data_IF_023160092406
#
_entry.id   IF_023160092406
#
_cell.length_a   1.000
_cell.length_b   1.000
_cell.length_c   1.000
_cell.angle_alpha   90.00
_cell.angle_beta   90.00
_cell.angle_gamma   90.00
#
_symmetry.space_group_name_H-M   'P 1'
#
loop_
_entity.id
_entity.type
_entity.pdbx_description
1 polymer ?
#
# COMPACT_ATOMS: atom_id res chain seq x y z
N UNK A 1 -20.25 -17.55 22.76
CA UNK A 1 -19.26 -17.74 23.34
C UNK A 1 -18.83 -16.40 23.02
N UNK A 2 -17.55 -15.80 23.35
CA UNK A 2 -16.94 -14.07 22.75
C UNK A 2 -17.00 -13.99 22.02
N UNK A 3 -16.94 -13.77 21.01
CA UNK A 3 -16.79 -13.58 18.94
C UNK A 3 -15.82 -13.16 19.60
N UNK A 4 -14.52 -14.02 18.86
CA UNK A 4 -13.10 -12.57 18.67
C UNK A 4 -13.02 -11.19 17.98
N UNK A 5 -12.75 -10.36 18.82
CA UNK A 5 -12.97 -9.31 17.77
C UNK A 5 -12.30 -9.25 16.78
N UNK A 6 -12.48 -9.26 16.06
CA UNK A 6 -12.42 -9.35 14.30
C UNK A 6 -10.89 -8.04 14.05
N UNK A 7 -9.69 -8.89 13.67
CA UNK A 7 -8.27 -8.02 13.24
C UNK A 7 -9.08 -6.83 12.57
N UNK A 8 -8.90 -5.37 12.98
CA UNK A 8 -9.39 -4.51 12.20
C UNK A 8 -8.38 -4.14 11.06
N UNK A 9 -8.50 -3.76 9.56
CA UNK A 9 -7.58 -3.40 8.75
C UNK A 9 -7.19 -2.10 8.89
N UNK A 10 -6.46 -1.71 8.27
CA UNK A 10 -5.57 -0.13 8.09
C UNK A 10 -6.31 0.17 6.69
N UNK A 11 -6.76 1.77 6.06
CA UNK A 11 -7.37 2.08 5.48
C UNK A 11 -6.11 3.00 4.33
N UNK A 12 -6.07 3.29 3.24
CA UNK A 12 -5.44 3.96 2.15
C UNK A 12 -6.23 5.12 2.06
N UNK A 13 -5.63 6.49 2.38
CA UNK A 13 -6.20 7.65 1.99
C UNK A 13 -5.97 8.63 1.19
N UNK A 14 -6.18 9.31 0.33
CA UNK A 14 -5.84 10.35 -0.64
C UNK A 14 -6.46 11.54 -0.77
N UNK A 15 -5.50 12.75 -0.46
CA UNK A 15 -5.89 13.76 -0.57
C UNK A 15 -6.33 14.27 -1.88
N UNK A 16 -7.75 14.65 -1.84
CA UNK A 16 -8.30 14.70 -2.97
C UNK A 16 -8.31 16.40 -3.56
N UNK A 17 -7.58 16.87 -4.70
CA UNK A 17 -8.17 18.55 -4.48
C UNK A 17 -9.67 18.96 -4.90
N UNK A 18 -9.84 19.81 -4.17
CA UNK A 18 -11.03 20.83 -3.48
C UNK A 18 -12.32 19.83 -2.29
N UNK A 19 -11.52 18.86 -1.89
CA UNK A 19 -12.25 17.76 -1.02
C UNK A 19 -11.08 17.74 0.14
N UNK A 20 -10.11 18.37 0.55
CA UNK A 20 -9.19 17.83 1.47
C UNK A 20 -9.91 18.14 3.30
N UNK A 21 -10.57 19.16 2.74
CA UNK A 21 -11.09 18.96 4.78
C UNK A 21 -12.25 18.11 4.82
N UNK A 22 -12.79 17.86 4.10
CA UNK A 22 -13.65 16.30 4.11
C UNK A 22 -12.22 14.99 4.06
N UNK A 23 -11.59 14.91 3.84
CA UNK A 23 -10.05 13.46 3.82
C UNK A 23 -10.08 14.20 4.87
N UNK A 24 -9.85 15.50 5.85
CA UNK A 24 -9.51 15.19 7.33
C UNK A 24 -10.69 14.56 8.37
N UNK A 25 -11.88 14.64 7.96
CA UNK A 25 -13.42 14.26 8.29
C UNK A 25 -13.31 13.20 8.74
N UNK A 26 -13.11 12.49 7.06
CA UNK A 26 -13.09 10.91 7.07
C UNK A 26 -11.77 10.44 7.67
N UNK A 27 -11.01 11.17 7.89
CA UNK A 27 -9.87 10.51 9.03
C UNK A 27 -10.22 10.43 10.07
N UNK A 28 -10.33 11.42 10.95
CA UNK A 28 -11.39 11.26 12.46
C UNK A 28 -12.43 10.32 11.91
N UNK A 29 -13.09 9.88 11.43
CA UNK A 29 -14.30 8.91 11.15
C UNK A 29 -13.50 7.75 11.28
N UNK A 30 -12.33 7.17 10.41
CA UNK A 30 -11.88 6.40 10.96
C UNK A 30 -10.98 5.81 11.81
N UNK A 31 -10.55 6.92 12.54
CA UNK A 31 -9.96 6.86 13.49
C UNK A 31 -10.92 6.38 15.01
N UNK A 32 -12.16 6.72 14.92
CA UNK A 32 -13.07 6.72 15.41
C UNK A 32 -13.66 5.43 15.72
N UNK A 33 -13.65 4.78 14.37
CA UNK A 33 -14.37 3.26 14.20
C UNK A 33 -13.26 2.18 14.70
N UNK A 34 -12.30 2.73 14.97
CA UNK A 34 -10.94 2.21 15.75
C UNK A 34 -10.31 1.12 14.39
N UNK A 35 -10.18 1.40 12.78
CA UNK A 35 -9.04 1.00 12.24
C UNK A 35 -7.60 1.53 12.70
N UNK A 36 -6.90 0.10 12.05
CA UNK A 36 -5.89 -0.20 13.15
C UNK A 36 -4.75 1.07 11.76
N UNK A 37 -4.72 1.86 11.16
CA UNK A 37 -4.16 2.92 10.76
C UNK A 37 -4.41 3.79 8.96
N UNK A 38 -3.96 4.65 9.13
CA UNK A 38 -4.12 5.62 8.00
C UNK A 38 -2.87 5.62 6.83
N UNK A 39 -2.58 5.06 5.77
CA UNK A 39 -1.48 5.07 4.82
C UNK A 39 -1.73 6.15 3.43
N UNK A 40 -1.38 6.89 3.20
CA UNK A 40 -1.49 8.01 2.42
C UNK A 40 -0.57 7.29 1.16
N UNK A 41 -1.57 6.90 -0.29
CA UNK A 41 -0.68 6.32 -1.30
C UNK A 41 0.64 8.14 -1.69
N UNK A 42 1.18 7.58 -3.12
CA UNK A 42 2.26 8.32 -3.54
C UNK A 42 1.48 9.01 -4.62
N UNK A 43 0.32 9.23 -4.98
CA UNK A 43 -1.22 9.98 -5.76
C UNK A 43 -0.73 11.65 -5.70
N UNK A 44 -0.70 11.97 -4.26
CA UNK A 44 -0.58 13.39 -4.20
C UNK A 44 0.62 13.49 -3.25
N UNK A 45 1.21 14.87 -2.13
CA UNK A 45 1.75 15.14 -1.55
C UNK A 45 1.20 14.10 0.12
N UNK A 46 2.06 13.03 -0.18
CA UNK A 46 1.92 12.06 1.27
C UNK A 46 2.25 12.95 2.89
N UNK A 47 3.09 13.24 2.30
CA UNK A 47 4.15 14.08 3.55
C UNK A 47 3.08 15.64 4.17
N UNK A 48 2.77 15.91 3.22
CA UNK A 48 1.66 16.88 3.71
C UNK A 48 0.62 16.17 4.48
N UNK A 49 -0.28 15.40 3.58
CA UNK A 49 -1.41 14.93 4.00
C UNK A 49 -1.16 14.31 5.51
N UNK A 50 -0.06 13.67 5.80
CA UNK A 50 0.26 13.03 7.53
C UNK A 50 0.68 14.07 8.28
N UNK A 51 1.13 15.19 8.02
CA UNK A 51 1.04 16.27 8.81
C UNK A 51 -0.10 16.78 9.15
N UNK A 52 -1.20 16.94 8.45
CA UNK A 52 -2.72 17.12 8.60
C UNK A 52 -3.53 16.13 9.58
N UNK A 53 -2.95 14.66 9.51
CA UNK A 53 -3.36 14.00 10.16
C UNK A 53 -2.91 13.69 11.83
N UNK A 54 -1.63 13.55 12.16
CA UNK A 54 -1.33 14.22 13.11
C UNK A 54 -1.80 15.29 13.81
N UNK A 55 -2.40 16.27 13.06
CA UNK A 55 -3.08 17.54 13.84
C UNK A 55 -4.71 17.42 14.58
N UNK A 56 -5.02 16.02 13.13
CA UNK A 56 -6.84 16.22 13.06
C UNK A 56 -6.74 14.60 14.28
N UNK A 57 -6.04 14.14 14.16
CA UNK A 57 -5.94 12.32 14.81
C UNK A 57 -5.43 12.71 15.90
N UNK A 58 -5.93 11.43 17.04
CA UNK A 58 -4.57 11.44 18.32
C UNK A 58 -4.03 9.70 18.83
N UNK A 59 -4.92 8.86 18.56
CA UNK A 59 -4.36 7.27 18.84
C UNK A 59 -3.67 6.51 17.26
N UNK A 60 -4.72 6.76 16.77
CA UNK A 60 -4.30 5.87 15.40
C UNK A 60 -3.05 6.30 14.84
N UNK A 61 -2.50 5.19 14.82
CA UNK A 61 -1.05 5.05 13.22
C UNK A 61 -1.54 5.27 12.19
N UNK A 62 -0.86 6.10 11.22
CA UNK A 62 -0.58 6.57 10.12
C UNK A 62 0.82 6.77 9.38
N UNK A 63 0.79 6.90 8.25
CA UNK A 63 2.06 6.90 7.54
C UNK A 63 1.45 7.15 5.85
N UNK A 64 2.63 7.35 5.25
CA UNK A 64 3.16 7.09 3.82
C UNK A 64 2.76 5.72 3.32
N UNK A 65 2.53 4.95 2.13
CA UNK A 65 2.52 3.94 1.35
C UNK A 65 2.62 4.60 -0.27
N UNK A 66 3.57 5.03 -0.78
CA UNK A 66 4.88 5.06 0.13
C UNK A 66 5.14 7.02 -0.69
N UNK A 67 6.03 7.24 0.14
CA UNK A 67 6.80 8.79 -0.42
C UNK A 67 7.77 8.56 -1.69
N UNK A 68 8.04 8.35 -2.85
CA UNK A 68 9.16 8.76 -3.56
C UNK A 68 10.10 9.09 -3.17
N UNK A 69 11.43 8.33 -3.05
CA UNK A 69 12.33 8.99 -2.59
C UNK A 69 13.18 10.21 -3.35
N UNK A 70 12.94 9.99 -4.67
CA UNK A 70 13.40 11.11 -5.33
C UNK A 70 12.44 12.65 -5.67
N UNK A 71 11.66 13.28 -4.92
CA UNK A 71 11.08 13.78 -5.30
C UNK A 71 10.63 14.97 -4.12
N UNK A 72 12.12 14.99 -3.28
CA UNK A 72 12.55 16.01 -2.30
C UNK A 72 14.20 15.44 -1.96
N UNK A 73 14.54 16.80 -1.95
CA UNK A 73 15.98 16.59 -1.19
C UNK A 73 15.69 15.91 -0.11
N UNK A 74 16.79 15.02 0.43
CA UNK A 74 17.12 13.76 1.98
C UNK A 74 16.79 14.49 2.90
N UNK A 75 17.54 16.01 2.79
CA UNK A 75 17.37 16.76 4.40
C UNK A 75 15.58 17.63 4.63
N UNK A 76 15.09 17.39 3.25
CA UNK A 76 13.77 17.87 3.28
C UNK A 76 13.10 16.99 4.19
N UNK A 77 13.22 15.45 3.35
CA UNK A 77 12.64 14.24 3.89
C UNK A 77 12.66 14.21 5.62
N UNK A 78 14.03 14.19 5.61
CA UNK A 78 14.48 14.26 7.19
C UNK A 78 14.23 15.23 8.35
N UNK A 79 13.54 16.61 7.52
CA UNK A 79 13.12 17.54 8.66
C UNK A 79 11.60 17.18 8.97
N UNK A 80 10.99 16.80 7.51
CA UNK A 80 9.31 16.73 7.43
C UNK A 80 8.97 15.37 8.41
N UNK A 81 9.63 14.51 8.20
CA UNK A 81 9.37 13.10 9.12
C UNK A 81 9.33 13.19 10.11
N UNK A 82 10.76 13.39 10.83
CA UNK A 82 11.16 13.96 12.02
C UNK A 82 10.38 14.86 12.88
N UNK A 83 9.42 16.00 12.00
CA UNK A 83 8.37 16.66 13.18
C UNK A 83 7.25 16.16 13.10
N UNK A 84 6.70 15.53 11.46
CA UNK A 84 5.33 14.97 11.98
C UNK A 84 5.42 13.99 12.99
N UNK A 85 6.46 12.95 13.28
CA UNK A 85 6.80 12.21 13.99
C UNK A 85 6.63 12.70 15.46
N UNK A 86 7.36 13.87 15.97
CA UNK A 86 7.27 14.76 16.95
C UNK A 86 5.63 15.14 16.87
N UNK A 87 5.25 15.17 16.62
CA UNK A 87 4.06 16.66 16.69
C UNK A 87 2.93 15.66 16.75
N UNK A 88 2.74 14.24 16.15
CA UNK A 88 2.00 13.22 16.04
C UNK A 88 2.32 12.05 17.77
N UNK A 89 3.50 13.04 18.16
CA UNK A 89 3.51 11.60 19.54
C UNK A 89 4.05 9.88 19.11
N UNK A 90 4.61 10.38 17.91
CA UNK A 90 5.46 8.90 17.33
C UNK A 90 4.43 7.89 17.11
N UNK A 91 3.09 8.34 16.15
CA UNK A 91 2.45 7.92 15.71
C UNK A 91 2.22 7.71 14.05
N UNK A 92 3.54 8.33 13.50
CA UNK A 92 3.85 8.50 12.13
C UNK A 92 4.85 7.17 11.63
N UNK A 93 4.44 6.73 10.73
CA UNK A 93 5.18 5.50 9.55
C UNK A 93 5.49 5.98 8.16
N UNK A 94 6.97 6.09 8.34
CA UNK A 94 7.30 6.66 6.96
C UNK A 94 7.84 5.86 5.97
N UNK A 95 6.74 5.42 5.26
CA UNK A 95 6.67 4.28 4.07
C UNK A 95 7.21 4.97 3.11
N UNK A 96 8.70 4.52 2.08
CA UNK A 96 9.47 5.27 0.90
C UNK A 96 9.54 3.96 -0.07
N UNK A 97 9.86 4.19 -1.04
CA UNK A 97 10.34 3.19 -2.43
C UNK A 97 10.30 4.43 -3.57
N UNK A 98 10.99 3.24 -4.72
CA UNK A 98 11.36 4.45 -6.03
C UNK A 98 10.30 4.71 -6.87
N UNK A 99 8.99 4.24 -6.67
CA UNK A 99 8.11 4.74 -7.28
C UNK A 99 7.98 3.26 -8.90
N UNK A 100 7.67 4.09 -9.74
CA UNK A 100 7.44 3.24 -10.78
C UNK A 100 8.08 3.99 -12.34
N UNK A 101 8.99 2.81 -12.79
CA UNK A 101 9.38 3.55 -14.26
C UNK A 101 9.09 4.81 -14.98
N UNK A 102 7.53 4.71 -15.53
CA UNK A 102 7.40 5.81 -16.39
C UNK A 102 6.71 6.80 -15.42
N UNK A 103 6.43 6.91 -14.21
CA UNK A 103 6.00 7.37 -13.29
C UNK A 103 6.99 8.95 -13.13
N UNK A 104 8.47 8.44 -12.77
CA UNK A 104 9.51 9.14 -12.71
C UNK A 104 9.96 9.98 -14.10
N UNK A 105 9.74 8.96 -14.90
CA UNK A 105 9.93 9.33 -16.05
C UNK A 105 9.44 10.86 -16.69
N UNK A 106 7.88 10.59 -16.24
CA UNK A 106 7.42 11.65 -16.65
C UNK A 106 7.90 13.47 -15.70
N UNK A 107 8.37 13.34 -14.66
CA UNK A 107 8.87 13.95 -14.18
C UNK A 107 10.14 14.81 -13.73
N UNK A 108 10.64 13.45 -15.35
CA UNK A 108 11.97 14.19 -15.59
C UNK A 108 13.54 13.91 -14.69
N UNK A 109 12.70 12.93 -13.61
CA UNK A 109 13.62 12.33 -12.48
C UNK A 109 14.34 11.06 -13.19
N UNK A 110 15.82 11.78 -12.75
CA UNK A 110 17.13 10.41 -13.32
C UNK A 110 16.97 9.37 -11.92
N UNK A 111 17.27 8.29 -11.86
CA UNK A 111 17.24 6.80 -11.08
C UNK A 111 18.52 6.16 -11.25
N UNK A 112 18.92 5.49 -10.38
CA UNK A 112 19.77 4.68 -10.32
C UNK A 112 18.78 3.28 -10.07
N UNK A 113 20.29 2.37 -9.29
CA UNK A 113 19.42 0.73 -8.61
C UNK A 113 18.89 0.75 -7.83
N UNK A 114 17.42 0.05 -8.12
CA UNK A 114 16.46 0.33 -6.93
C UNK A 114 16.93 -0.07 -5.45
N UNK A 115 17.95 -0.77 -5.23
CA UNK A 115 18.24 -1.33 -3.91
C UNK A 115 19.63 -0.54 -3.41
N UNK A 116 20.32 0.03 -4.55
CA UNK A 116 21.51 0.66 -4.36
C UNK A 116 20.81 2.12 -3.91
N UNK A 117 19.80 2.50 -4.70
CA UNK A 117 19.43 3.98 -4.33
C UNK A 117 18.29 4.01 -2.85
N UNK A 118 17.36 2.81 -2.18
CA UNK A 118 16.65 3.22 -1.35
C UNK A 118 18.48 2.85 -0.21
N UNK A 119 18.94 1.85 -0.35
CA UNK A 119 20.06 1.95 0.59
C UNK A 119 20.76 3.13 1.31
N UNK A 120 21.24 3.82 -0.17
CA UNK A 120 21.75 5.10 -0.05
C UNK A 120 20.45 5.80 0.85
N UNK A 121 19.47 6.17 0.37
CA UNK A 121 18.64 7.09 1.16
C UNK A 121 18.44 7.20 2.42
N UNK A 122 18.42 5.75 2.82
CA UNK A 122 18.36 5.36 4.60
C UNK A 122 19.32 5.69 5.36
N UNK A 123 21.03 5.08 4.33
CA UNK A 123 22.22 5.91 5.18
C UNK A 123 21.81 7.47 5.35
N UNK A 124 21.41 7.75 4.42
CA UNK A 124 21.92 9.29 4.35
C UNK A 124 21.32 10.23 4.92
N UNK A 125 19.48 9.93 5.31
CA UNK A 125 18.60 10.40 5.74
C UNK A 125 18.71 10.14 7.80
N UNK A 126 19.25 8.73 8.09
CA UNK A 126 19.57 8.48 9.32
C UNK A 126 21.31 9.43 10.14
N UNK A 127 21.42 10.34 8.48
CA UNK A 127 22.68 10.72 8.84
C UNK A 127 22.39 12.33 8.63
N UNK A 128 21.26 12.78 8.76
CA UNK A 128 20.94 14.20 8.76
C UNK A 128 21.19 14.87 9.99
N UNK A 129 21.90 15.79 10.31
CA UNK A 129 22.07 16.52 11.47
C UNK A 129 20.65 17.22 12.20
N UNK A 130 20.60 17.08 13.37
CA UNK A 130 19.49 17.99 13.97
C UNK A 130 17.97 17.64 13.17
N UNK A 131 17.50 16.79 12.45
CA UNK A 131 16.39 16.68 12.14
C UNK A 131 15.70 16.27 13.28
N UNK A 132 15.65 16.00 14.62
CA UNK A 132 14.91 15.18 15.33
C UNK A 132 15.25 14.09 15.49
N UNK A 133 14.53 13.06 16.38
CA UNK A 133 13.38 11.76 15.73
C UNK A 133 13.37 11.30 14.85
N UNK A 134 14.00 10.58 13.98
CA UNK A 134 13.15 9.97 12.56
C UNK A 134 12.14 8.83 13.07
N UNK A 135 10.71 8.77 12.06
CA UNK A 135 10.02 7.85 12.51
C UNK A 135 10.68 6.30 12.26
N UNK A 136 9.88 5.43 12.40
CA UNK A 136 10.10 4.05 11.47
C UNK A 136 9.78 4.24 10.10
N UNK A 137 10.84 3.65 9.58
CA UNK A 137 11.09 3.73 8.08
C UNK A 137 10.64 2.48 7.51
N UNK A 138 9.28 2.54 6.72
CA UNK A 138 9.06 1.23 5.89
C UNK A 138 9.75 1.23 4.62
N UNK A 139 9.98 0.03 4.16
CA UNK A 139 10.44 0.26 2.70
C UNK A 139 9.54 -0.48 1.74
N UNK A 140 9.08 -0.01 0.94
CA UNK A 140 8.28 -0.40 -0.66
C UNK A 140 8.90 -1.82 -0.78
N UNK A 141 8.56 -2.78 -1.09
CA UNK A 141 8.82 -3.91 -1.38
C UNK A 141 8.02 -5.06 -2.37
N UNK A 142 8.45 -5.69 -3.39
CA UNK A 142 7.49 -6.85 -3.83
C UNK A 142 8.20 -8.13 -4.06
N UNK A 143 10.01 -8.49 -4.17
CA UNK A 143 10.43 -9.32 -4.53
C UNK A 143 11.60 -9.89 -3.04
N UNK A 144 11.78 -10.56 -3.23
CA UNK A 144 12.68 -11.45 -2.27
C UNK A 144 14.05 -10.35 -1.81
N UNK A 145 14.73 -10.10 -2.68
CA UNK A 145 15.66 -8.78 -2.33
C UNK A 145 15.65 -7.43 -1.72
N UNK A 146 14.18 -7.04 -2.22
CA UNK A 146 13.95 -5.73 -1.29
C UNK A 146 13.56 -6.46 0.10
N UNK A 147 12.87 -7.32 0.09
CA UNK A 147 12.10 -7.94 1.32
C UNK A 147 13.48 -7.88 2.22
N UNK A 148 14.89 -8.89 1.60
CA UNK A 148 15.49 -8.97 2.80
C UNK A 148 16.36 -7.71 2.97
N UNK A 149 16.51 -6.25 1.86
CA UNK A 149 16.91 -5.15 2.80
C UNK A 149 15.73 -4.53 3.38
N UNK A 150 14.37 -5.27 2.97
CA UNK A 150 13.51 -4.24 4.16
C UNK A 150 14.32 -4.12 5.35
N UNK A 151 14.33 -6.05 6.17
CA UNK A 151 14.49 -6.23 7.22
C UNK A 151 16.06 -5.61 7.29
N UNK A 152 17.17 -5.85 6.48
CA UNK A 152 18.34 -5.22 7.07
C UNK A 152 18.29 -3.83 7.49
N UNK A 153 17.33 -2.95 7.19
CA UNK A 153 18.41 -1.15 7.47
C UNK A 153 16.64 -0.32 7.51
N UNK A 154 15.55 -1.07 7.01
CA UNK A 154 14.59 -0.69 8.19
C UNK A 154 13.70 -1.10 9.07
N UNK A 155 12.65 -0.94 9.59
CA UNK A 155 11.61 -0.85 10.10
C UNK A 155 10.19 -1.64 10.04
N UNK A 156 10.32 -2.15 8.58
CA UNK A 156 9.39 -2.75 7.72
C UNK A 156 9.27 -2.69 6.60
N UNK A 157 8.14 -3.00 6.19
CA UNK A 157 8.21 -3.15 4.34
C UNK A 157 6.38 -2.71 4.21
N UNK A 158 6.15 -2.53 2.82
CA UNK A 158 4.61 -2.59 2.65
C UNK A 158 4.85 -3.08 1.12
N UNK A 159 4.06 -4.29 0.70
CA UNK A 159 3.36 -4.77 -0.86
C UNK A 159 2.77 -3.71 -1.26
N UNK A 160 2.53 -3.58 -2.48
CA UNK A 160 1.30 -2.92 -3.27
C UNK A 160 0.83 -3.91 -4.07
N UNK A 161 -0.49 -4.52 -4.31
CA UNK A 161 -0.76 -5.45 -4.70
C UNK A 161 -0.20 -7.11 -4.70
N UNK A 162 0.19 -7.24 -3.72
CA UNK A 162 0.93 -8.82 -3.91
C UNK A 162 -0.20 -9.92 -3.58
N UNK A 163 0.31 -11.51 -3.98
CA UNK A 163 -0.77 -11.91 -4.05
C UNK A 163 -0.44 -12.91 -2.85
N UNK A 164 -1.80 -12.86 -2.66
CA UNK A 164 -1.73 -13.68 -1.17
C UNK A 164 -1.33 -14.86 -0.92
N UNK A 165 -1.64 -15.88 -2.20
CA UNK A 165 -1.12 -17.85 -2.16
C UNK A 165 0.19 -17.35 -2.20
N UNK A 166 0.91 -16.11 -2.46
CA UNK A 166 2.52 -15.80 -2.48
C UNK A 166 3.33 -15.21 -1.43
N UNK A 167 2.02 -15.11 -0.38
CA UNK A 167 2.60 -14.68 0.91
C UNK A 167 3.91 -15.68 1.77
N UNK A 168 3.30 -16.92 1.86
CA UNK A 168 4.16 -17.81 2.94
C UNK A 168 5.56 -17.55 1.88
N UNK A 169 6.09 -17.69 1.05
CA UNK A 169 7.04 -17.79 -0.19
C UNK A 169 7.47 -16.08 0.14
N UNK A 170 7.22 -15.73 -0.34
CA UNK A 170 7.56 -13.85 -0.37
C UNK A 170 8.23 -13.56 1.38
N UNK A 171 7.53 -13.59 2.50
CA UNK A 171 7.93 -13.93 3.70
C UNK A 171 8.48 -14.90 4.29
N UNK A 172 9.32 -15.64 3.76
CA UNK A 172 10.16 -16.89 3.93
C UNK A 172 11.64 -16.19 4.21
N UNK A 173 11.69 -15.17 3.41
CA UNK A 173 13.51 -14.73 3.39
C UNK A 173 13.77 -13.62 4.73
N UNK A 174 12.46 -13.40 5.60
CA UNK A 174 12.45 -12.53 6.72
C UNK A 174 12.51 -13.81 8.33
N UNK A 175 13.62 -13.06 9.12
CA UNK A 175 14.15 -13.70 10.52
C UNK A 175 12.84 -13.97 11.27
N UNK A 176 12.75 -15.00 12.14
CA UNK A 176 11.96 -14.97 13.25
C UNK A 176 11.08 -14.10 13.96
N UNK A 177 12.01 -13.36 14.39
CA UNK A 177 11.82 -11.91 14.91
C UNK A 177 11.13 -11.15 14.58
N UNK A 178 11.27 -11.12 13.19
CA UNK A 178 10.32 -9.86 12.28
C UNK A 178 8.97 -10.54 11.64
N UNK A 179 9.22 -11.70 11.85
CA UNK A 179 7.92 -12.41 11.37
C UNK A 179 6.90 -12.62 12.62
N UNK A 180 7.29 -12.92 14.16
CA UNK A 180 6.32 -13.11 14.76
C UNK A 180 6.61 -11.92 15.78
N UNK A 181 7.24 -10.54 16.05
CA UNK A 181 7.18 -9.95 16.95
C UNK A 181 6.43 -8.70 15.98
N UNK A 182 6.03 -7.60 16.95
CA UNK A 182 5.22 -6.51 16.35
C UNK A 182 6.44 -5.15 16.05
N UNK A 183 7.52 -5.57 16.19
CA UNK A 183 8.80 -4.53 15.62
C UNK A 183 8.67 -4.18 14.41
N UNK A 184 8.80 -4.93 13.76
CA UNK A 184 8.45 -5.14 12.13
C UNK A 184 7.19 -5.01 11.48
N UNK A 185 6.98 -3.80 11.12
CA UNK A 185 5.71 -3.34 10.16
C UNK A 185 5.75 -4.58 9.15
N UNK A 186 4.45 -5.23 8.54
CA UNK A 186 4.23 -5.88 7.36
C UNK A 186 3.23 -5.81 6.76
N UNK A 187 2.82 -4.68 5.82
CA UNK A 187 1.59 -4.41 5.13
C UNK A 187 1.44 -4.83 3.54
N UNK A 188 0.64 -4.67 3.41
CA UNK A 188 0.15 -5.03 1.88
C UNK A 188 -1.13 -3.74 1.79
N UNK A 189 -1.21 -3.31 0.53
CA UNK A 189 -2.05 -2.33 -0.27
C UNK A 189 -2.79 -2.88 -0.95
N UNK A 190 -4.12 -3.46 -0.55
CA UNK A 190 -4.90 -4.31 -1.28
C UNK A 190 -6.20 -3.30 -1.88
N UNK A 191 -6.72 -3.19 -2.97
CA UNK A 191 -7.46 -2.73 -4.04
C UNK A 191 -8.78 -3.92 -3.43
N UNK A 192 -9.94 -2.58 -3.37
CA UNK A 192 -11.15 -3.20 -2.40
C UNK A 192 -12.69 -2.91 -3.22
N UNK A 193 -13.45 -3.63 -3.56
CA UNK A 193 -14.70 -3.23 -3.71
C UNK A 193 -15.80 -3.55 -3.09
N UNK A 194 -16.72 -3.25 -2.49
CA UNK A 194 -17.57 -3.62 -1.62
C UNK A 194 -19.33 -3.54 -3.10
N UNK A 195 -19.55 -4.33 -3.41
CA UNK A 195 -20.61 -4.72 -3.85
C UNK A 195 -21.25 -5.85 -4.15
N UNK A 196 -22.78 -5.70 -4.00
CA UNK A 196 -23.50 -7.15 -4.29
C UNK A 196 -23.35 -7.24 -5.86
N UNK A 197 -23.09 -6.60 -6.91
CA UNK A 197 -22.83 -6.86 -8.20
C UNK A 197 -20.93 -6.89 -8.26
N UNK A 198 -21.07 -8.27 -8.26
CA UNK A 198 -19.37 -8.76 -8.15
C UNK A 198 -18.85 -8.57 -9.44
N UNK A 199 -19.82 -9.31 -10.62
CA UNK A 199 -19.09 -8.52 -11.81
C UNK A 199 -18.95 -7.09 -11.97
N UNK A 200 -19.33 -6.11 -11.51
CA UNK A 200 -18.67 -4.83 -11.75
C UNK A 200 -17.50 -4.56 -10.37
N UNK A 201 -17.48 -5.08 -9.76
CA UNK A 201 -16.90 -4.98 -8.88
C UNK A 201 -15.65 -5.42 -9.69
N UNK A 202 -15.76 -6.21 -10.06
CA UNK A 202 -14.01 -7.36 -10.93
C UNK A 202 -13.93 -6.37 -11.68
N UNK A 203 -14.60 -6.09 -12.68
CA UNK A 203 -14.83 -4.93 -13.71
C UNK A 203 -13.81 -3.55 -12.93
N UNK A 204 -13.81 -3.59 -12.35
CA UNK A 204 -13.59 -2.55 -11.26
C UNK A 204 -11.78 -2.35 -10.76
N UNK A 205 -11.77 -3.51 -10.09
CA UNK A 205 -10.77 -3.84 -9.96
C UNK A 205 -9.66 -4.14 -11.32
N UNK A 206 -10.38 -4.62 -11.97
CA UNK A 206 -9.48 -5.32 -13.22
C UNK A 206 -8.75 -4.33 -13.79
N UNK A 207 -9.76 -2.65 -14.32
CA UNK A 207 -9.44 -1.40 -14.41
C UNK A 207 -7.98 -1.11 -13.83
N UNK A 208 -8.04 -1.21 -12.35
CA UNK A 208 -7.06 -0.66 -11.66
C UNK A 208 -6.07 -1.12 -11.66
N UNK A 209 -5.76 -2.50 -11.73
CA UNK A 209 -4.77 -3.65 -11.80
C UNK A 209 -4.00 -3.41 -13.26
N UNK A 210 -4.77 -3.32 -14.38
CA UNK A 210 -4.36 -2.98 -15.74
C UNK A 210 -2.76 -2.57 -15.67
N UNK A 211 -3.28 -1.30 -15.38
CA UNK A 211 -1.63 -0.37 -15.16
C UNK A 211 -0.85 -0.90 -14.42
N UNK A 212 -1.00 -1.70 -13.20
CA UNK A 212 0.40 -2.48 -12.82
C UNK A 212 0.71 -3.49 -13.80
N UNK A 213 -0.41 -3.91 -14.53
CA UNK A 213 0.11 -5.74 -15.26
C UNK A 213 1.00 -4.96 -16.48
N UNK A 214 1.07 -3.68 -17.03
CA UNK A 214 2.05 -3.08 -17.61
C UNK A 214 3.24 -3.02 -17.02
N UNK A 215 3.37 -3.07 -15.60
CA UNK A 215 4.86 -2.87 -15.29
C UNK A 215 5.64 -4.24 -15.57
N UNK A 216 7.07 -4.09 -15.72
CA UNK A 216 7.77 -5.50 -15.78
C UNK A 216 7.96 -5.93 -14.54
N UNK A 217 8.21 -5.22 -13.54
CA UNK A 217 9.01 -5.62 -12.14
C UNK A 217 7.60 -6.52 -11.43
N UNK A 218 5.98 -6.08 -11.50
CA UNK A 218 4.87 -6.51 -11.04
C UNK A 218 4.86 -7.86 -11.88
N UNK A 219 4.39 -7.97 -13.62
CA UNK A 219 4.80 -9.41 -14.35
C UNK A 219 5.52 -9.91 -13.65
N UNK A 220 6.85 -9.78 -13.45
CA UNK A 220 7.61 -10.55 -12.95
C UNK A 220 7.61 -11.43 -11.49
N UNK A 221 6.34 -10.98 -10.54
CA UNK A 221 6.25 -10.96 -9.04
C UNK A 221 5.33 -11.93 -9.61
N UNK A 222 4.34 -11.55 -10.31
CA UNK A 222 3.34 -12.60 -10.36
C UNK A 222 3.57 -13.90 -11.22
N UNK A 223 4.74 -13.44 -12.21
CA UNK A 223 4.79 -15.03 -12.59
C UNK A 223 6.08 -15.96 -11.39
N UNK A 224 6.30 -15.23 -10.86
CA UNK A 224 6.65 -15.79 -9.66
C UNK A 224 5.64 -16.78 -8.30
N UNK A 225 4.66 -15.80 -8.52
CA UNK A 225 3.74 -16.34 -7.69
C UNK A 225 2.61 -17.35 -8.51
N UNK A 226 2.90 -17.47 -9.64
CA UNK A 226 2.21 -18.96 -10.31
C UNK A 226 0.88 -18.18 -11.64
N UNK A 227 0.83 -16.77 -11.75
CA UNK A 227 0.29 -16.32 -12.72
C UNK A 227 0.99 -16.32 -14.34
N UNK A 228 1.90 -16.99 -14.77
CA UNK A 228 2.85 -17.27 -15.95
C UNK A 228 1.99 -16.66 -17.04
N UNK A 229 0.81 -17.57 -17.13
CA UNK A 229 -0.29 -17.51 -18.46
C UNK A 229 -0.30 -15.92 -18.51
N UNK A 230 -0.81 -15.79 -17.87
CA UNK A 230 -1.51 -14.36 -17.14
C UNK A 230 -0.79 -13.33 -17.91
N UNK A 231 0.58 -13.05 -17.27
CA UNK A 231 1.59 -12.11 -17.72
C UNK A 231 2.40 -12.17 -19.22
N UNK A 232 2.13 -13.77 -19.42
CA UNK A 232 2.62 -13.74 -21.02
C UNK A 232 1.86 -13.31 -22.20
N UNK A 233 0.26 -13.35 -21.52
CA UNK A 233 -1.30 -12.63 -22.48
C UNK A 233 -1.12 -11.07 -22.37
N UNK A 234 -0.61 -10.63 -21.39
CA UNK A 234 -0.69 -9.30 -21.07
C UNK A 234 0.37 -8.97 -21.81
N UNK A 235 1.82 -9.57 -21.59
CA UNK A 235 3.29 -9.39 -22.19
C UNK A 235 2.93 -9.53 -24.17
N UNK A 236 1.80 -10.66 -25.10
CA UNK A 236 1.80 -10.42 -25.89
C UNK A 236 0.82 -9.16 -26.41
N UNK A 237 -0.39 -9.06 -25.97
CA UNK A 237 -1.37 -7.86 -25.73
C UNK A 237 -0.55 -6.25 -25.93
N UNK A 238 0.69 -6.12 -25.05
CA UNK A 238 1.25 -4.93 -25.17
C UNK A 238 2.33 -5.01 -26.61
N UNK A 239 3.13 -6.43 -26.75
CA UNK A 239 3.52 -5.85 -27.97
C UNK A 239 2.65 -6.10 -29.19
N UNK A 240 1.35 -5.90 -29.54
CA UNK A 240 0.41 -5.64 -30.53
C UNK A 240 -0.07 -4.60 -30.31
N UNK A 241 0.63 -3.82 -29.65
CA UNK A 241 -0.55 -2.30 -29.05
C UNK A 241 -1.59 -2.62 -28.28
N UNK A 242 -2.53 -3.62 -28.12
CA UNK A 242 -3.80 -4.01 -27.95
C UNK A 242 -3.58 -3.73 -26.54
N UNK A 243 -3.09 -2.33 -25.66
CA UNK A 243 -3.42 -1.92 -24.21
C UNK A 243 -4.91 -1.94 -23.57
N UNK A 244 -5.76 -1.88 -24.03
CA UNK A 244 -7.35 -1.73 -23.81
C UNK A 244 -7.54 -3.45 -23.94
N UNK A 245 -6.79 -4.38 -24.22
CA UNK A 245 -7.01 -6.05 -23.73
C UNK A 245 -6.52 -6.13 -22.64
N UNK A 246 -5.74 -5.83 -22.35
CA UNK A 246 -5.01 -5.93 -20.80
C UNK A 246 -5.90 -6.48 -20.06
N UNK A 247 -6.58 -6.02 -19.61
CA UNK A 247 -7.68 -6.38 -18.60
C UNK A 247 -8.06 -7.57 -18.73
N UNK A 248 -8.59 -8.16 -19.67
CA UNK A 248 -9.43 -9.61 -20.18
C UNK A 248 -7.86 -10.55 -20.20
N UNK A 249 -7.19 -10.03 -20.62
CA UNK A 249 -5.89 -11.12 -19.90
C UNK A 249 -5.54 -11.56 -18.13
N UNK A 250 -6.18 -10.99 -17.51
CA UNK A 250 -5.95 -11.05 -16.12
C UNK A 250 -7.56 -11.99 -15.39
N UNK A 251 -6.77 -13.04 -15.33
CA UNK A 251 -8.04 -14.19 -14.29
C UNK A 251 -8.85 -13.78 -13.11
N UNK A 252 -9.83 -14.57 -13.20
CA UNK A 252 -10.67 -13.90 -11.74
C UNK A 252 -9.71 -15.05 -10.81
N UNK A 253 -9.25 -16.23 -10.53
CA UNK A 253 -8.07 -16.61 -9.70
C UNK A 253 -7.23 -15.25 -9.72
N UNK A 254 -6.28 -14.69 -10.41
CA UNK A 254 -5.51 -13.78 -10.27
C UNK A 254 -5.88 -12.31 -9.52
N UNK A 255 -7.20 -12.24 -9.88
CA UNK A 255 -8.21 -11.05 -9.39
C UNK A 255 -7.60 -11.14 -8.01
N UNK A 256 -8.65 -12.34 -7.55
CA UNK A 256 -9.06 -12.64 -6.45
C UNK A 256 -7.75 -13.03 -5.45
N UNK A 257 -6.94 -13.37 -5.68
CA UNK A 257 -5.58 -13.41 -5.16
C UNK A 257 -4.86 -12.21 -5.09
N UNK A 258 -4.98 -11.15 -5.38
CA UNK A 258 -4.30 -9.74 -5.32
C UNK A 258 -5.31 -8.49 -5.44
N UNK A 259 -6.69 -8.84 -4.78
CA UNK A 259 -7.82 -7.88 -4.33
C UNK A 259 -8.56 -8.65 -3.43
N UNK A 260 -9.27 -7.73 -2.95
CA UNK A 260 -10.68 -7.69 -2.41
C UNK A 260 -12.10 -7.77 -3.04
N UNK A 261 -13.56 -8.00 -3.26
CA UNK A 261 -14.21 -7.86 -4.17
C UNK A 261 -15.40 -8.98 -4.31
N UNK A 262 -16.44 -8.03 -3.65
CA UNK A 262 -18.08 -8.72 -3.54
C UNK A 262 -18.92 -8.48 -2.04
N UNK A 263 -19.59 -8.83 -1.58
CA UNK A 263 -20.46 -8.49 -0.58
C UNK A 263 -19.53 -8.28 0.73
N UNK A 264 -20.42 -8.16 1.51
CA UNK A 264 -19.38 -7.46 3.14
C UNK A 264 -18.95 -8.64 3.81
N UNK A 265 -19.35 -9.47 3.91
CA UNK A 265 -18.85 -11.25 4.53
C UNK A 265 -17.43 -11.36 3.39
N UNK A 266 -17.96 -11.49 2.46
CA UNK A 266 -16.62 -11.72 1.20
C UNK A 266 -15.52 -11.15 1.74
N UNK A 267 -15.94 -9.69 1.96
CA UNK A 267 -15.14 -8.67 1.97
C UNK A 267 -13.90 -9.00 3.26
N UNK A 268 -14.45 -9.02 4.55
CA UNK A 268 -14.43 -9.43 5.83
C UNK A 268 -13.84 -10.78 5.64
N UNK A 269 -13.70 -11.89 5.26
CA UNK A 269 -13.59 -13.09 5.37
C UNK A 269 -12.23 -12.81 4.94
N UNK A 270 -11.95 -12.44 3.50
CA UNK A 270 -10.76 -11.74 2.24
C UNK A 270 -9.75 -11.46 3.49
N UNK A 271 -9.97 -9.95 4.46
CA UNK A 271 -9.59 -9.27 4.91
C UNK A 271 -8.44 -10.24 6.17
N UNK A 272 -9.45 -11.45 6.71
CA UNK A 272 -9.02 -12.12 7.65
C UNK A 272 -8.10 -13.56 6.95
N UNK A 273 -8.19 -13.84 5.80
CA UNK A 273 -7.32 -14.31 5.01
C UNK A 273 -6.04 -14.01 4.76
N UNK A 274 -6.17 -12.21 4.70
CA UNK A 274 -4.91 -11.47 4.34
C UNK A 274 -3.56 -11.73 6.02
N UNK A 275 -4.52 -11.55 7.01
CA UNK A 275 -3.87 -11.51 8.28
C UNK A 275 -3.11 -13.22 8.48
N UNK A 276 -3.99 -14.28 8.03
CA UNK A 276 -3.28 -15.52 8.23
C UNK A 276 -2.58 -15.94 6.98
N UNK A 277 -2.35 -15.31 6.45
CA UNK A 277 -1.10 -15.41 4.96
C UNK A 277 -0.10 -14.66 5.33
N UNK A 278 -0.19 -13.88 7.02
CA UNK A 278 1.49 -13.40 7.37
C UNK A 278 1.28 -11.57 7.54
N UNK A 279 0.37 -11.29 6.43
CA UNK A 279 0.43 -9.66 6.60
C UNK A 279 -0.14 -8.92 7.93
N UNK A 280 0.99 -8.33 8.86
CA UNK A 280 0.10 -7.82 9.98
C UNK A 280 -0.54 -6.15 9.95
N UNK A 281 -0.69 -6.07 8.63
CA UNK A 281 -1.54 -4.57 8.28
C UNK A 281 -1.99 -4.73 6.82
N UNK A 282 -3.22 -5.34 6.74
CA UNK A 282 -3.76 -5.14 5.76
C UNK A 282 -4.28 -3.71 5.66
N UNK A 283 -3.99 -3.17 4.17
CA UNK A 283 -4.34 -1.84 3.70
C UNK A 283 -5.04 -1.72 3.11
N UNK A 284 -6.64 -1.63 2.98
CA UNK A 284 -7.48 -1.67 1.91
C UNK A 284 -7.63 -0.19 1.43
N UNK A 285 -7.92 -0.41 0.11
CA UNK A 285 -7.74 0.92 -1.33
C UNK A 285 -9.15 0.56 -1.38
N UNK A 286 -10.07 1.65 -1.12
CA UNK A 286 -11.49 1.26 -1.17
C UNK A 286 -11.88 1.90 -2.49
N UNK A 287 -12.71 1.13 -3.55
CA UNK A 287 -12.85 1.92 -4.68
C UNK A 287 -14.54 1.18 -4.74
N UNK A 288 -15.10 2.25 -5.53
CA UNK A 288 -16.74 2.27 -5.75
C UNK A 288 -17.00 1.45 -6.64
N UNK A 289 -17.78 0.51 -7.21
CA UNK A 289 -18.23 0.04 -8.74
C UNK A 289 -18.92 1.22 -9.12
N UNK A 290 -19.81 2.29 -9.04
CA UNK A 290 -20.14 3.19 -9.20
C UNK A 290 -20.64 4.53 -8.69
N UNK A 291 -19.28 4.93 -8.08
CA UNK A 291 -19.15 6.30 -7.42
C UNK A 291 -17.65 6.32 -7.25
N UNK A 292 -17.59 7.96 -6.86
CA UNK A 292 -16.38 8.18 -6.03
C UNK A 292 -15.97 7.31 -4.81
N UNK A 293 -14.17 8.04 -4.44
CA UNK A 293 -13.54 7.82 -3.46
C UNK A 293 -14.69 7.74 -1.92
N UNK A 294 -15.58 8.63 -1.69
CA UNK A 294 -16.05 8.92 -0.54
C UNK A 294 -17.83 7.80 -0.53
N UNK A 295 -18.23 7.69 -1.50
CA UNK A 295 -19.04 6.54 -1.37
C UNK A 295 -18.48 5.23 -1.39
N UNK A 296 -17.18 4.92 -1.91
CA UNK A 296 -15.94 3.78 -1.60
C UNK A 296 -16.46 3.61 0.01
N UNK A 297 -16.08 4.33 0.89
CA UNK A 297 -15.54 4.61 2.23
C UNK A 297 -16.86 4.01 2.86
N UNK A 298 -18.32 5.02 2.65
CA UNK A 298 -19.58 4.78 3.11
C UNK A 298 -19.51 3.18 2.67
N UNK A 299 -19.86 2.63 1.40
CA UNK A 299 -19.56 0.95 1.09
C UNK A 299 -18.84 0.70 2.10
N UNK A 300 -17.64 0.94 2.24
CA UNK A 300 -16.73 0.16 3.07
C UNK A 300 -16.86 0.08 4.58
N UNK A 301 -17.26 1.08 5.20
CA UNK A 301 -17.92 1.11 6.65
C UNK A 301 -18.84 0.37 7.17
N UNK A 302 -19.57 0.16 5.79
CA UNK A 302 -21.43 -0.31 5.69
C UNK A 302 -20.93 -1.71 6.06
N UNK A 303 -19.56 -2.26 6.13
CA UNK A 303 -19.27 -3.96 6.42
C UNK A 303 -19.29 -4.14 7.97
N UNK A 304 -19.30 -3.14 8.48
CA UNK A 304 -18.70 -3.24 10.07
C UNK A 304 -20.20 -2.47 11.11
N UNK A 305 -21.38 -2.07 10.05
CA UNK A 305 -22.66 -2.32 11.03
C UNK A 305 -23.76 -3.28 10.74
#
# INVERSE_FOLDING_TARGET
>A
MPTEASRMPAISLAAVPGRRNATLDLAREIESRGFAGIYCPSMSDGLALCEALALVTNEIRFGTSIAPIYTRHVQDFAQGASFIHEVSGGRFDFGVGVSHAPAMDRLGVSRGKPLADIRRFVDEIKAVPRAGELPPIILATLRRRMIALAEEIGDGMVFANGARSHMAESLSVLGQSSLSGDGFFIGNMIPTVVSDDRAAAMARNRRTLASYAMLPNYRNYWKEAGYVDEMEAVEAAMAAGETDRIGDCLSDRWLADTTLFGTASEVREGIEAWFDAGIKTPIIVPSSASGGQFQAFDEFFAIWD
#
